data_IF_730122049800
#
_entry.id   IF_730122049800
#
_cell.length_a   1.000
_cell.length_b   1.000
_cell.length_c   1.000
_cell.angle_alpha   90.00
_cell.angle_beta   90.00
_cell.angle_gamma   90.00
#
_symmetry.space_group_name_H-M   'P 1'
#
loop_
_entity.id
_entity.type
_entity.pdbx_description
1 polymer ?
#
# COMPACT_ATOMS: atom_id res chain seq x y z
N UNK A 1 11.60 -28.58 33.78
CA UNK A 1 10.22 -28.92 33.97
C UNK A 1 10.26 -27.08 34.67
N UNK A 2 9.19 -26.62 34.21
CA UNK A 2 8.64 -25.28 34.86
C UNK A 2 7.42 -25.78 35.88
N UNK A 3 7.18 -25.36 36.88
CA UNK A 3 6.19 -25.41 37.96
C UNK A 3 4.93 -24.52 37.43
N UNK A 4 4.09 -25.02 38.15
CA UNK A 4 2.44 -24.64 37.66
C UNK A 4 2.76 -22.91 37.62
N UNK A 5 3.38 -22.35 38.93
CA UNK A 5 3.36 -20.94 39.81
C UNK A 5 4.53 -20.18 38.56
N UNK A 6 5.00 -21.64 37.77
CA UNK A 6 6.25 -20.18 37.13
C UNK A 6 5.32 -20.08 35.17
N UNK A 7 4.37 -21.32 35.53
CA UNK A 7 3.34 -21.04 33.93
C UNK A 7 2.22 -19.79 34.30
N UNK A 8 1.61 -20.00 35.32
CA UNK A 8 1.05 -18.85 35.79
C UNK A 8 1.13 -17.60 35.44
N UNK A 9 2.57 -17.33 36.20
CA UNK A 9 3.43 -15.96 36.22
C UNK A 9 3.80 -15.34 34.44
N UNK A 10 3.78 -16.59 33.74
CA UNK A 10 4.18 -16.57 32.37
C UNK A 10 3.39 -16.03 31.75
N UNK A 11 2.16 -16.69 31.61
CA UNK A 11 0.84 -16.34 31.19
C UNK A 11 0.52 -14.98 31.39
N UNK A 12 0.59 -14.18 32.66
CA UNK A 12 0.43 -12.76 33.53
C UNK A 12 1.70 -11.88 32.44
N UNK A 13 2.34 -12.30 32.34
CA UNK A 13 3.39 -11.55 31.43
C UNK A 13 3.01 -11.18 30.01
N UNK A 14 2.64 -12.40 29.43
CA UNK A 14 2.02 -12.57 28.07
C UNK A 14 0.80 -11.67 27.96
N UNK A 15 0.11 -11.69 28.73
CA UNK A 15 -1.20 -10.71 28.67
C UNK A 15 -0.97 -9.72 28.50
N UNK A 16 -0.06 -8.74 29.42
CA UNK A 16 0.77 -7.52 29.83
C UNK A 16 1.24 -7.23 28.46
N UNK A 17 1.79 -8.41 27.93
CA UNK A 17 2.81 -7.59 26.31
C UNK A 17 2.04 -7.70 25.17
N UNK A 18 0.87 -8.56 25.42
CA UNK A 18 -0.33 -8.58 24.18
C UNK A 18 -1.05 -6.75 23.85
N UNK A 19 -1.13 -6.87 25.92
CA UNK A 19 -1.70 -5.12 25.63
C UNK A 19 -0.94 -4.05 25.21
N UNK A 20 -0.09 -4.08 25.94
CA UNK A 20 1.25 -3.05 25.33
C UNK A 20 1.07 -3.31 23.79
N UNK A 21 1.56 -4.65 23.19
CA UNK A 21 1.22 -4.51 21.55
C UNK A 21 0.63 -3.95 21.14
N UNK A 22 -1.50 -4.19 21.10
CA UNK A 22 -1.87 -3.36 21.43
C UNK A 22 -2.51 -2.32 20.85
N UNK A 23 -2.26 -1.52 22.27
CA UNK A 23 -2.21 -0.07 22.33
C UNK A 23 -1.05 0.42 21.65
N UNK A 24 0.36 -0.33 21.19
CA UNK A 24 1.45 0.26 20.28
C UNK A 24 0.50 0.34 18.90
N UNK A 25 -0.14 -0.73 18.53
CA UNK A 25 -0.43 -0.54 17.37
C UNK A 25 -1.66 -0.04 16.44
N UNK A 26 -2.31 0.86 17.77
CA UNK A 26 -3.57 1.82 17.65
C UNK A 26 -2.71 2.97 17.78
N UNK A 27 -1.76 3.45 18.10
CA UNK A 27 -0.86 4.57 18.17
C UNK A 27 -0.09 4.73 16.63
N UNK A 28 0.66 3.37 16.27
CA UNK A 28 1.08 3.88 15.37
C UNK A 28 -0.18 3.73 14.11
N UNK A 29 -1.12 2.98 14.14
CA UNK A 29 -2.61 3.65 13.01
C UNK A 29 -2.64 5.03 13.15
N UNK A 30 -2.08 6.02 14.21
CA UNK A 30 -2.58 7.41 13.74
C UNK A 30 -1.75 7.68 13.38
N UNK A 31 -0.07 7.70 12.94
CA UNK A 31 0.20 8.33 12.17
C UNK A 31 0.33 8.23 11.09
N UNK A 32 0.85 9.16 10.30
CA UNK A 32 0.90 9.80 8.83
C UNK A 32 2.24 8.48 8.29
N UNK A 33 1.85 8.61 6.70
CA UNK A 33 2.59 7.36 6.49
C UNK A 33 4.06 7.82 6.36
N UNK A 34 3.97 9.24 6.06
CA UNK A 34 5.61 9.95 6.05
C UNK A 34 6.51 9.84 7.81
N UNK A 35 5.70 9.96 8.53
CA UNK A 35 6.11 10.10 10.03
C UNK A 35 6.23 8.57 10.27
N UNK A 36 5.65 7.41 9.99
CA UNK A 36 6.67 6.03 9.76
C UNK A 36 7.58 5.74 9.27
N UNK A 37 7.81 5.97 7.72
CA UNK A 37 8.94 6.44 7.26
C UNK A 37 10.12 6.87 7.92
N UNK A 38 10.21 7.77 8.59
CA UNK A 38 11.24 8.88 8.97
C UNK A 38 11.16 7.83 10.45
N UNK A 39 10.51 7.24 11.15
CA UNK A 39 10.88 6.00 12.38
C UNK A 39 11.44 4.78 11.79
N UNK A 40 11.46 4.44 10.11
CA UNK A 40 12.25 3.55 10.06
C UNK A 40 13.80 3.86 9.80
N UNK A 41 14.75 2.60 10.02
CA UNK A 41 16.01 2.88 9.70
C UNK A 41 16.12 3.13 7.96
N UNK A 42 17.25 4.09 7.97
CA UNK A 42 17.53 4.67 6.67
C UNK A 42 17.73 3.63 5.21
N UNK A 43 18.33 2.72 5.72
CA UNK A 43 18.68 1.52 5.19
C UNK A 43 17.27 0.73 4.63
N UNK A 44 16.71 0.51 5.25
CA UNK A 44 15.30 -0.41 5.50
C UNK A 44 14.31 0.36 4.65
N UNK A 45 14.04 1.94 4.75
CA UNK A 45 13.40 2.76 4.44
C UNK A 45 13.08 2.81 3.01
N UNK A 46 11.79 2.51 2.46
CA UNK A 46 11.46 2.39 1.56
C UNK A 46 10.78 4.08 0.79
N UNK A 47 11.14 4.10 -0.64
CA UNK A 47 10.92 5.34 -1.32
C UNK A 47 9.83 5.50 -1.50
N UNK A 48 9.06 6.94 -0.97
CA UNK A 48 7.75 7.02 -1.22
C UNK A 48 7.62 8.03 -2.51
N UNK A 49 7.28 8.07 -3.59
CA UNK A 49 6.98 8.73 -4.81
C UNK A 49 5.55 9.19 -4.60
N UNK A 50 5.53 11.08 -4.91
CA UNK A 50 4.03 11.20 -4.84
C UNK A 50 3.42 10.87 -6.13
N UNK A 51 2.08 10.51 -6.54
CA UNK A 51 1.15 10.69 -7.84
C UNK A 51 0.71 11.41 -7.90
N UNK A 52 -0.67 11.56 -6.54
CA UNK A 52 -1.47 12.24 -6.13
C UNK A 52 -1.76 12.79 -4.70
N UNK A 53 -1.77 14.42 -4.57
CA UNK A 53 -1.46 14.97 -3.25
C UNK A 53 -3.41 15.50 -3.45
N UNK A 54 -4.17 15.86 -3.76
CA UNK A 54 -5.66 15.94 -4.10
C UNK A 54 -6.48 14.82 -3.70
N UNK A 55 -7.47 15.31 -2.81
CA UNK A 55 -7.87 13.98 -2.87
C UNK A 55 -7.78 13.20 -1.37
N UNK A 56 -8.01 11.68 -2.16
CA UNK A 56 -6.67 10.16 -1.29
C UNK A 56 -5.95 10.88 -1.82
N UNK A 57 -4.68 10.87 -0.57
CA UNK A 57 -3.43 10.68 -1.19
C UNK A 57 -2.93 9.44 -1.93
N UNK A 58 -2.30 9.25 -3.47
CA UNK A 58 -2.07 7.94 -3.56
C UNK A 58 -0.83 8.10 -4.01
N UNK A 59 0.20 7.42 -3.34
CA UNK A 59 1.74 7.39 -3.86
C UNK A 59 2.26 5.87 -4.57
N UNK A 60 3.25 6.21 -5.09
CA UNK A 60 3.64 4.58 -5.44
C UNK A 60 5.05 4.50 -4.22
N UNK A 61 4.70 3.24 -3.76
CA UNK A 61 5.74 2.97 -2.39
C UNK A 61 7.07 1.80 -3.30
N UNK A 62 8.59 1.94 -3.26
CA UNK A 62 9.38 0.69 -4.33
C UNK A 62 10.58 0.99 -2.84
N UNK A 63 11.14 -0.30 -2.95
CA UNK A 63 12.56 -0.40 -2.36
C UNK A 63 13.49 0.37 -3.44
N UNK A 64 14.60 0.30 -2.64
CA UNK A 64 15.73 0.17 -3.27
C UNK A 64 16.88 -0.54 -3.98
N UNK A 65 16.17 -1.89 -3.52
CA UNK A 65 16.59 -3.09 -4.09
C UNK A 65 16.38 -3.13 -5.82
N UNK A 66 14.99 -2.71 -5.61
CA UNK A 66 14.26 -2.92 -7.19
C UNK A 66 14.08 -1.56 -7.48
N UNK A 67 14.54 -0.75 -8.02
CA UNK A 67 13.62 0.59 -8.08
C UNK A 67 13.39 0.87 -9.33
N UNK A 68 13.27 -0.66 -10.16
CA UNK A 68 12.34 -0.26 -11.10
C UNK A 68 10.85 -1.21 -10.81
N UNK A 69 10.52 -1.19 -9.82
CA UNK A 69 9.13 -1.98 -9.19
C UNK A 69 8.50 -0.66 -8.15
N UNK A 70 7.39 -0.46 -8.51
CA UNK A 70 6.75 -0.10 -7.24
C UNK A 70 5.06 -0.46 -7.44
N UNK A 71 4.92 -0.51 -6.06
CA UNK A 71 3.14 -0.45 -5.55
C UNK A 71 2.49 0.61 -5.54
N UNK A 72 1.65 0.96 -6.03
CA UNK A 72 0.27 2.09 -5.77
C UNK A 72 -0.44 1.48 -5.19
N UNK A 73 -0.07 2.50 -3.81
CA UNK A 73 -0.80 2.24 -2.58
C UNK A 73 -1.78 3.42 -2.06
N UNK A 74 -2.41 3.27 -1.62
CA UNK A 74 -3.43 4.61 -0.48
C UNK A 74 -2.24 5.14 0.75
N UNK A 75 -2.08 6.26 0.72
CA UNK A 75 -1.21 6.94 2.12
C UNK A 75 -1.99 6.91 3.36
N UNK A 76 -3.13 7.04 3.13
CA UNK A 76 -4.48 6.89 4.24
C UNK A 76 -4.62 5.61 4.46
N UNK A 77 -5.30 5.52 6.06
CA UNK A 77 -6.27 4.32 6.41
C UNK A 77 -7.38 3.93 5.77
N UNK A 78 -7.08 2.34 4.96
CA UNK A 78 -8.31 2.25 4.35
C UNK A 78 -8.32 0.74 4.79
N UNK A 79 -9.71 0.65 5.65
CA UNK A 79 -9.97 -0.83 6.09
C UNK A 79 -10.62 -1.73 4.89
N UNK A 80 -10.23 -2.91 4.86
CA UNK A 80 -11.18 -4.34 4.48
C UNK A 80 -10.47 -4.56 3.08
N UNK A 81 -9.53 -4.17 2.59
CA UNK A 81 -9.02 -4.66 1.00
C UNK A 81 -8.12 -5.72 1.29
N UNK A 82 -8.13 -6.78 0.52
CA UNK A 82 -7.86 -8.46 0.19
C UNK A 82 -5.80 -8.04 -0.29
N UNK A 83 -5.30 -6.93 -0.65
CA UNK A 83 -4.12 -6.84 -1.36
C UNK A 83 -3.57 -5.68 -0.46
N UNK A 84 -2.77 -5.74 0.47
CA UNK A 84 -1.87 -4.99 1.25
C UNK A 84 -0.63 -4.97 1.28
N UNK A 85 -0.06 -4.08 1.15
CA UNK A 85 1.75 -3.79 1.37
C UNK A 85 2.09 -3.49 3.14
N UNK A 86 2.00 -4.17 3.47
CA UNK A 86 2.69 -4.18 5.16
C UNK A 86 4.48 -3.68 5.50
N UNK A 87 4.33 -2.81 5.87
CA UNK A 87 5.75 -2.19 6.57
C UNK A 87 5.88 -2.76 8.10
N UNK A 88 6.97 -3.34 8.14
CA UNK A 88 7.30 -3.67 9.38
C UNK A 88 7.72 -2.95 10.36
N UNK A 89 7.35 -2.23 11.99
CA UNK A 89 7.99 -1.64 12.19
C UNK A 89 8.58 -2.07 13.62
N UNK A 90 10.07 -1.27 13.96
CA UNK A 90 10.32 -1.78 15.25
C UNK A 90 10.85 -3.08 15.59
N UNK A 91 11.58 -3.63 14.35
CA UNK A 91 11.75 -5.32 14.26
C UNK A 91 10.69 -6.49 14.10
N UNK A 92 9.91 -5.47 13.48
CA UNK A 92 8.70 -6.68 13.39
C UNK A 92 7.54 -7.00 14.51
N UNK A 93 8.26 -5.57 15.59
CA UNK A 93 7.16 -6.14 16.64
C UNK A 93 5.50 -5.53 16.25
N UNK A 94 5.90 -4.58 15.37
CA UNK A 94 4.91 -4.03 15.05
C UNK A 94 4.57 -3.72 13.37
N UNK A 95 3.35 -3.73 12.93
CA UNK A 95 2.96 -3.61 11.26
C UNK A 95 2.04 -2.62 11.12
N UNK A 96 2.31 -1.73 10.18
CA UNK A 96 1.30 -0.64 9.43
C UNK A 96 1.13 -1.28 8.21
N UNK A 97 -0.43 -1.39 8.11
CA UNK A 97 -0.76 -2.05 6.17
C UNK A 97 -1.34 -0.84 5.67
N UNK A 98 -1.06 -1.17 4.27
CA UNK A 98 -1.57 0.21 3.56
C UNK A 98 -2.10 -0.81 2.25
N UNK A 99 -3.19 0.07 1.66
CA UNK A 99 -4.14 -0.82 0.68
C UNK A 99 -3.89 -0.38 -0.86
N UNK A 100 -3.54 -1.83 -1.55
CA UNK A 100 -2.90 -1.22 -2.87
C UNK A 100 -4.34 -0.77 -3.33
N UNK A 101 -3.89 0.10 -4.46
CA UNK A 101 -5.02 0.45 -5.47
C UNK A 101 -4.95 -0.22 -6.27
N UNK A 102 -7.06 -0.47 -6.41
CA UNK A 102 -7.77 -0.98 -7.04
C UNK A 102 -8.05 -0.26 -8.39
N UNK A 103 -7.59 -0.54 -9.86
CA UNK A 103 -7.66 -0.25 -10.75
C UNK A 103 -9.09 -0.21 -11.70
N UNK A 104 -9.96 -1.45 -10.95
CA UNK A 104 -11.54 -1.26 -10.61
C UNK A 104 -12.31 -0.04 -9.92
N UNK A 105 -11.35 0.53 -9.51
CA UNK A 105 -12.59 1.78 -8.50
C UNK A 105 -12.06 2.94 -9.68
N UNK A 106 -12.81 4.00 -9.26
CA UNK A 106 -12.62 5.78 -9.67
C UNK A 106 -11.82 5.95 -8.61
N UNK A 107 -10.47 5.74 -8.46
CA UNK A 107 -9.39 6.15 -8.25
C UNK A 107 -9.36 8.02 -8.24
N UNK A 108 -9.75 7.84 -9.65
CA UNK A 108 -9.34 9.76 -9.92
C UNK A 108 -10.58 10.46 -9.68
N UNK A 109 -11.53 10.27 -8.70
CA UNK A 109 -12.32 10.65 -8.43
C UNK A 109 -12.28 10.57 -6.69
N UNK A 110 -11.80 9.67 -5.83
CA UNK A 110 -11.84 9.49 -4.39
C UNK A 110 -11.28 10.91 -3.52
N UNK A 111 -12.46 11.00 -2.80
CA UNK A 111 -11.66 12.18 -1.98
C UNK A 111 -11.87 13.61 -2.79
N UNK A 112 -12.15 13.27 -3.90
CA UNK A 112 -12.36 14.81 -4.99
C UNK A 112 -13.98 15.13 -4.75
N UNK A 113 -14.33 16.12 -4.63
CA UNK A 113 -15.83 16.48 -4.33
C UNK A 113 -16.03 17.10 -6.03
N UNK A 114 -17.09 16.78 -6.73
CA UNK A 114 -17.93 17.31 -7.99
C UNK A 114 -17.84 18.73 -7.43
N UNK A 115 -17.49 19.09 -8.53
CA UNK A 115 -18.35 20.82 -9.06
C UNK A 115 -19.73 20.76 -8.92
N UNK A 116 -20.25 21.49 -8.07
CA UNK A 116 -21.77 21.79 -8.05
C UNK A 116 -22.47 22.14 -9.34
N UNK A 117 -21.61 23.02 -10.47
CA UNK A 117 -22.12 22.93 -11.59
C UNK A 117 -21.65 21.97 -12.67
N UNK A 118 -21.00 20.86 -12.29
CA UNK A 118 -21.14 19.82 -13.01
C UNK A 118 -22.50 18.69 -13.29
N UNK A 119 -23.51 19.07 -13.69
CA UNK A 119 -24.49 18.04 -13.78
C UNK A 119 -24.82 17.14 -15.25
N UNK A 120 -25.70 15.76 -14.76
CA UNK A 120 -26.45 15.16 -16.11
C UNK A 120 -24.54 14.53 -16.84
N UNK A 121 -24.91 14.47 -17.97
CA UNK A 121 -23.66 14.42 -19.08
C UNK A 121 -22.48 14.72 -18.66
N UNK A 122 -21.93 16.09 -17.90
CA UNK A 122 -21.34 16.76 -17.87
C UNK A 122 -20.15 16.35 -16.86
N UNK A 123 -21.05 15.05 -16.00
CA UNK A 123 -20.13 14.34 -14.96
C UNK A 123 -19.49 13.41 -15.53
N UNK A 124 -19.94 12.59 -16.80
CA UNK A 124 -18.64 11.77 -17.32
C UNK A 124 -17.45 12.46 -17.85
N UNK A 125 -17.80 13.50 -18.24
CA UNK A 125 -16.77 14.71 -18.90
C UNK A 125 -15.97 14.54 -17.92
N UNK A 126 -16.37 15.40 -16.70
CA UNK A 126 -15.49 15.77 -15.23
C UNK A 126 -14.57 14.41 -15.11
N UNK A 127 -14.97 13.25 -14.78
CA UNK A 127 -14.64 11.78 -14.89
C UNK A 127 -13.89 11.76 -15.73
N UNK A 128 -14.01 11.78 -16.82
CA UNK A 128 -12.85 11.42 -17.99
C UNK A 128 -11.48 12.36 -18.06
N UNK A 129 -11.96 13.59 -17.35
CA UNK A 129 -10.62 14.57 -17.33
C UNK A 129 -9.84 14.09 -16.06
N UNK A 130 -10.55 13.67 -15.14
CA UNK A 130 -9.71 13.21 -13.28
C UNK A 130 -8.88 11.88 -14.33
N UNK A 131 -9.31 10.92 -14.82
CA UNK A 131 -8.95 9.91 -15.30
C UNK A 131 -7.40 10.19 -15.93
N UNK A 132 -7.62 11.01 -17.12
CA UNK A 132 -6.57 11.58 -18.21
C UNK A 132 -5.38 12.39 -16.73
N UNK A 133 -5.84 13.25 -16.14
CA UNK A 133 -5.02 13.06 -15.05
C UNK A 133 -4.47 12.67 -14.40
N UNK A 134 -4.99 11.68 -13.58
CA UNK A 134 -4.41 10.76 -12.74
C UNK A 134 -3.49 9.90 -14.05
N UNK A 135 -3.60 9.17 -14.66
CA UNK A 135 -2.53 8.89 -15.67
C UNK A 135 -1.96 9.70 -16.01
N UNK A 136 -1.48 10.96 -16.20
CA UNK A 136 -0.68 11.87 -16.84
C UNK A 136 0.38 11.91 -15.24
N UNK A 137 -0.21 12.32 -14.10
CA UNK A 137 0.34 12.55 -13.30
C UNK A 137 1.04 10.87 -12.53
N UNK A 138 0.17 9.70 -13.00
CA UNK A 138 1.28 8.67 -12.82
C UNK A 138 2.60 8.01 -13.80
N UNK A 139 1.76 8.40 -15.04
CA UNK A 139 3.32 8.59 -16.11
C UNK A 139 4.21 9.07 -15.81
N UNK A 140 4.16 10.73 -15.29
CA UNK A 140 5.60 11.69 -14.79
C UNK A 140 6.16 10.87 -13.75
N UNK A 141 4.94 10.99 -12.55
CA UNK A 141 6.20 10.00 -11.48
C UNK A 141 6.85 8.53 -11.84
N UNK A 142 6.31 7.41 -12.62
CA UNK A 142 7.28 6.57 -13.22
C UNK A 142 8.60 7.07 -14.18
N UNK A 143 8.37 8.09 -14.71
CA UNK A 143 9.30 8.33 -15.64
C UNK A 143 10.43 9.25 -15.21
N UNK A 144 10.23 10.24 -14.77
CA UNK A 144 11.27 10.54 -13.41
C UNK A 144 11.74 10.43 -12.47
N UNK A 145 10.31 8.83 -11.30
CA UNK A 145 11.52 7.74 -10.92
C UNK A 145 11.75 7.22 -11.41
N UNK A 146 12.25 6.45 -12.72
CA UNK A 146 12.93 4.90 -13.81
C UNK A 146 12.00 4.03 -13.18
N UNK A 147 10.56 3.88 -12.87
CA UNK A 147 9.74 2.80 -12.25
C UNK A 147 9.44 2.35 -13.78
N UNK A 148 9.39 1.14 -14.03
CA UNK A 148 8.80 0.19 -15.04
C UNK A 148 8.03 -0.47 -14.93
N UNK A 149 7.51 -0.83 -13.69
CA UNK A 149 6.18 -1.68 -13.76
C UNK A 149 5.84 -1.04 -12.44
N UNK A 150 4.18 -1.36 -12.34
CA UNK A 150 3.49 -0.46 -11.14
C UNK A 150 2.78 -1.72 -10.44
N UNK A 151 2.65 -2.28 -9.55
CA UNK A 151 1.62 -3.05 -9.22
C UNK A 151 0.50 -2.68 -8.11
N UNK A 152 -0.77 -2.85 -8.84
CA UNK A 152 -2.07 -2.58 -8.64
C UNK A 152 -2.57 -3.84 -8.16
N UNK A 153 -3.90 -3.86 -7.89
CA UNK A 153 -4.89 -4.56 -7.79
C UNK A 153 -5.67 -4.52 -9.08
N UNK A 154 -6.17 -5.45 -10.00
CA UNK A 154 -6.66 -5.93 -11.09
C UNK A 154 -6.39 -4.68 -11.73
N UNK A 155 -5.10 -5.20 -12.66
CA UNK A 155 -4.74 -4.64 -13.54
C UNK A 155 -5.13 -4.76 -14.74
N UNK A 156 -6.02 -5.73 -15.19
CA UNK A 156 -6.53 -6.18 -16.67
C UNK A 156 -8.04 -4.64 -16.43
N UNK A 157 -8.21 -3.86 -15.86
CA UNK A 157 -9.59 -2.56 -15.96
C UNK A 157 -8.16 -1.93 -16.44
N UNK A 158 -7.04 -1.75 -16.20
CA UNK A 158 -6.58 -0.44 -16.63
C UNK A 158 -7.06 0.13 -18.16
N UNK A 159 -6.83 -0.73 -19.32
CA UNK A 159 -7.16 -0.78 -20.56
C UNK A 159 -8.27 -0.20 -20.69
N UNK A 160 -9.48 -0.59 -19.93
CA UNK A 160 -10.67 -0.41 -20.32
C UNK A 160 -10.97 1.22 -20.06
N UNK A 161 -10.54 1.60 -18.78
CA UNK A 161 -10.47 3.13 -18.24
C UNK A 161 -9.33 4.07 -18.80
N UNK A 162 -7.93 3.48 -18.42
CA UNK A 162 -6.69 4.23 -18.78
C UNK A 162 -6.28 4.08 -20.29
N UNK A 163 -5.36 4.78 -20.83
CA UNK A 163 -4.76 4.48 -21.79
C UNK A 163 -3.36 3.52 -21.57
N UNK A 164 -2.79 3.18 -22.40
CA UNK A 164 -1.28 2.53 -21.50
C UNK A 164 -0.29 3.67 -21.85
N UNK A 165 0.76 3.48 -20.35
CA UNK A 165 1.56 4.28 -20.12
C UNK A 165 3.07 3.97 -20.96
N UNK A 166 3.49 4.54 -21.83
CA UNK A 166 4.63 4.16 -22.30
C UNK A 166 6.10 3.84 -21.31
N UNK A 167 6.06 2.33 -21.39
CA UNK A 167 7.43 1.91 -21.12
C UNK A 167 7.55 1.51 -19.41
N UNK A 168 5.94 1.26 -19.35
CA UNK A 168 5.46 1.03 -17.97
C UNK A 168 4.78 -0.06 -18.00
N UNK A 169 4.25 -1.30 -17.29
CA UNK A 169 3.81 -2.20 -17.34
C UNK A 169 2.57 -1.82 -16.01
N UNK A 170 1.41 -2.52 -16.24
CA UNK A 170 0.52 -2.59 -15.17
C UNK A 170 0.72 -3.67 -14.38
N UNK A 171 0.99 -4.10 -13.35
CA UNK A 171 1.22 -5.52 -13.02
C UNK A 171 0.31 -5.69 -11.58
N UNK A 172 -0.01 -7.36 -11.54
CA UNK A 172 -1.13 -7.54 -10.67
C UNK A 172 -0.34 -7.87 -9.60
N UNK A 173 -0.22 -6.99 -8.34
CA UNK A 173 0.38 -7.27 -7.14
C UNK A 173 0.56 -8.43 -6.53
N UNK A 174 -0.04 -9.17 -6.48
CA UNK A 174 -0.09 -11.08 -5.98
C UNK A 174 1.11 -11.04 -7.20
N UNK A 175 1.53 -10.95 -8.34
CA UNK A 175 2.55 -11.41 -9.19
C UNK A 175 4.07 -11.42 -8.36
N UNK A 176 3.68 -10.04 -7.95
CA UNK A 176 5.04 -9.78 -7.30
C UNK A 176 5.71 -10.65 -6.30
N UNK A 177 4.91 -11.54 -5.61
CA UNK A 177 5.22 -11.96 -4.61
C UNK A 177 5.73 -13.55 -5.23
N UNK A 178 5.19 -14.17 -6.46
CA UNK A 178 5.92 -14.78 -6.91
C UNK A 178 7.27 -14.56 -7.40
N UNK A 179 7.32 -12.92 -8.21
CA UNK A 179 9.07 -13.05 -8.80
C UNK A 179 9.90 -12.42 -7.29
N UNK A 180 9.25 -11.83 -6.12
CA UNK A 180 10.26 -11.75 -5.22
C UNK A 180 10.92 -12.87 -4.29
N UNK A 181 10.03 -14.13 -4.22
CA UNK A 181 10.59 -15.28 -3.78
C UNK A 181 11.43 -15.89 -4.54
N UNK A 182 11.24 -15.57 -6.02
CA UNK A 182 12.39 -16.29 -7.08
C UNK A 182 13.95 -15.33 -7.36
N UNK A 183 13.61 -14.16 -7.00
CA UNK A 183 14.79 -13.42 -6.22
C UNK A 183 15.56 -13.62 -5.51
N UNK A 184 14.69 -13.93 -4.35
CA UNK A 184 15.65 -14.19 -3.17
C UNK A 184 15.73 -12.58 -2.29
N UNK A 185 15.20 -11.79 -2.23
CA UNK A 185 14.68 -11.00 -1.88
C UNK A 185 14.61 -11.01 -0.45
N UNK A 186 14.75 -10.74 0.66
CA UNK A 186 14.62 -10.85 2.02
C UNK A 186 12.74 -9.84 2.30
N UNK A 187 12.06 -10.62 2.69
CA UNK A 187 11.00 -10.17 2.88
C UNK A 187 10.76 -9.60 4.36
N UNK A 188 11.91 -9.15 4.69
CA UNK A 188 12.27 -8.27 6.30
C UNK A 188 11.57 -6.37 6.21
N UNK A 189 11.97 -6.32 5.07
CA UNK A 189 11.69 -4.79 4.73
C UNK A 189 10.06 -4.35 3.89
N UNK A 190 9.16 -5.31 3.50
CA UNK A 190 8.19 -5.39 2.71
C UNK A 190 6.99 -7.01 2.76
N UNK A 191 6.27 -6.60 3.40
CA UNK A 191 5.90 -7.65 3.91
C UNK A 191 4.25 -7.71 2.89
N UNK A 192 4.36 -7.99 1.67
CA UNK A 192 2.92 -8.05 0.99
C UNK A 192 2.13 -9.02 1.56
N UNK A 193 0.74 -8.54 1.89
CA UNK A 193 0.09 -9.64 2.39
C UNK A 193 -1.10 -9.53 1.55
N UNK A 194 -1.58 -10.69 1.25
CA UNK A 194 -2.74 -11.60 0.43
C UNK A 194 -3.52 -11.85 1.65
N UNK A 195 -4.88 -11.27 1.93
CA UNK A 195 -5.67 -11.59 2.68
C UNK A 195 -7.01 -12.58 2.50
N UNK A 196 -7.04 -13.16 0.90
CA UNK A 196 -7.40 -14.60 0.33
C UNK A 196 -6.46 -16.06 1.16
N UNK A 197 -5.28 -15.62 1.76
CA UNK A 197 -4.81 -17.17 2.40
C UNK A 197 -4.44 -16.93 3.64
N UNK A 198 -4.50 -15.88 4.17
CA UNK A 198 -4.29 -15.50 5.68
C UNK A 198 -5.74 -15.78 6.42
N UNK A 199 -6.80 -15.76 5.75
CA UNK A 199 -8.37 -16.37 6.16
C UNK A 199 -8.29 -18.35 5.79
N UNK A 200 -7.75 -18.71 5.17
CA UNK A 200 -7.54 -20.01 5.02
C UNK A 200 -6.91 -21.10 6.33
N UNK A 201 -6.39 -20.64 7.35
CA UNK A 201 -5.59 -20.99 8.36
C UNK A 201 -6.40 -20.65 9.98
N UNK A 202 -7.57 -20.75 9.79
CA UNK A 202 -8.49 -20.27 10.99
C UNK A 202 -9.06 -21.63 11.12
#
# INVERSE_FOLDING_TARGET
>A
MLTIQQVGEINKKIKVLEQQKQELEKQIGQYSLDALLESMPENERPEVIPVRENGDRIVLVRSKDLPQCAFLVYAGDRAGTYYQLSFNLLNGICSRQYTLVCICCSLETQGIEKPADVTGEQVESWKKCLRQEFRALLESACKSYGVKSVFVRLPKAWANKYDAIDGVAIVDGKDFLAAANFAGLSAESFAFINWAESCLGR
#
